data_IF_949809143614
#
_entry.id   IF_949809143614
#
_cell.length_a   1.000
_cell.length_b   1.000
_cell.length_c   1.000
_cell.angle_alpha   90.00
_cell.angle_beta   90.00
_cell.angle_gamma   90.00
#
_symmetry.space_group_name_H-M   'P 1'
#
loop_
_entity.id
_entity.type
_entity.pdbx_description
1 polymer ?
#
# COMPACT_ATOMS: atom_id res chain seq x y z
N UNK A 1 -42.27 -79.59 26.43
CA UNK A 1 -42.15 -79.05 25.98
C UNK A 1 -41.18 -77.68 25.76
N UNK A 2 -40.96 -77.53 24.25
CA UNK A 2 -40.02 -76.44 23.70
C UNK A 2 -38.73 -76.13 23.78
N UNK A 3 -38.32 -76.64 22.76
CA UNK A 3 -36.82 -76.19 22.66
C UNK A 3 -36.66 -74.25 22.35
N UNK A 4 -35.51 -74.17 22.53
CA UNK A 4 -34.79 -72.92 21.50
C UNK A 4 -34.02 -72.61 21.59
N UNK A 5 -32.85 -72.74 20.33
CA UNK A 5 -31.42 -72.58 20.23
C UNK A 5 -31.83 -71.22 19.86
N UNK A 6 -30.50 -70.36 20.32
CA UNK A 6 -30.42 -68.57 19.96
C UNK A 6 -28.66 -68.62 19.93
N UNK A 7 -28.66 -68.18 18.67
CA UNK A 7 -27.14 -68.29 17.69
C UNK A 7 -26.48 -67.27 18.36
N UNK A 8 -24.73 -67.49 18.56
CA UNK A 8 -23.78 -66.32 17.98
C UNK A 8 -23.37 -65.62 17.00
N UNK A 9 -24.00 -64.21 17.11
CA UNK A 9 -23.36 -63.51 16.15
C UNK A 9 -22.43 -62.74 15.82
N UNK A 10 -21.18 -63.42 15.16
CA UNK A 10 -20.01 -62.62 14.78
C UNK A 10 -20.33 -61.80 14.02
N UNK A 11 -19.60 -60.59 14.80
CA UNK A 11 -19.71 -59.03 14.23
C UNK A 11 -18.26 -59.00 13.39
N UNK A 12 -18.48 -59.16 12.00
CA UNK A 12 -17.43 -58.66 11.15
C UNK A 12 -17.17 -57.01 10.79
N UNK A 13 -16.49 -56.52 11.60
CA UNK A 13 -16.18 -55.09 11.46
C UNK A 13 -15.27 -54.77 9.84
N UNK A 14 -16.22 -54.72 9.10
CA UNK A 14 -15.75 -54.14 7.65
C UNK A 14 -14.85 -53.04 8.17
N UNK A 15 -13.72 -52.62 8.38
CA UNK A 15 -13.28 -51.05 8.02
C UNK A 15 -13.50 -50.69 6.19
N UNK A 16 -14.92 -49.69 6.23
CA UNK A 16 -14.44 -48.49 5.06
C UNK A 16 -13.53 -47.77 5.49
N UNK A 17 -12.54 -47.33 5.15
CA UNK A 17 -11.41 -45.90 4.56
C UNK A 17 -12.79 -44.92 4.14
N UNK A 18 -13.38 -44.00 4.78
CA UNK A 18 -14.22 -43.18 4.07
C UNK A 18 -12.38 -42.15 3.57
N UNK A 19 -12.22 -41.94 2.23
CA UNK A 19 -11.37 -40.91 2.07
C UNK A 19 -12.11 -39.92 1.60
N UNK A 20 -11.64 -38.56 2.89
CA UNK A 20 -12.61 -37.48 2.56
C UNK A 20 -11.55 -36.82 1.39
N UNK A 21 -12.38 -36.21 0.02
CA UNK A 21 -11.77 -35.72 -0.60
C UNK A 21 -11.13 -34.18 0.43
N UNK A 22 -9.92 -34.67 0.24
CA UNK A 22 -8.90 -33.63 0.42
C UNK A 22 -8.91 -32.29 -0.51
N UNK A 23 -9.82 -30.69 -0.16
CA UNK A 23 -10.01 -29.90 -0.70
C UNK A 23 -8.55 -29.65 -1.54
N UNK A 24 -8.28 -29.33 -2.41
CA UNK A 24 -6.77 -28.71 -2.97
C UNK A 24 -6.64 -26.87 -2.53
N UNK A 25 -6.52 -27.08 -1.23
CA UNK A 25 -5.99 -26.04 -0.68
C UNK A 25 -4.72 -25.50 -1.74
N UNK A 26 -4.18 -24.13 -2.66
CA UNK A 26 -3.92 -24.26 -3.41
C UNK A 26 -2.01 -23.98 -2.99
N UNK A 27 -1.46 -24.65 -3.43
CA UNK A 27 -0.20 -24.92 -3.04
C UNK A 27 0.52 -23.54 -3.10
N UNK A 28 1.02 -22.89 -2.26
CA UNK A 28 2.11 -21.58 -2.72
C UNK A 28 3.22 -22.61 -3.51
N UNK A 29 3.69 -21.61 -4.43
CA UNK A 29 4.66 -21.78 -5.44
C UNK A 29 6.30 -21.77 -4.47
N UNK A 30 6.33 -22.75 -4.07
CA UNK A 30 7.34 -23.59 -3.09
C UNK A 30 8.86 -23.55 -4.50
N UNK A 31 9.89 -22.54 -4.03
CA UNK A 31 10.91 -22.78 -4.81
C UNK A 31 11.95 -23.53 -4.14
N UNK A 32 12.50 -24.55 -4.02
CA UNK A 32 13.61 -25.23 -3.40
C UNK A 32 14.38 -24.61 -3.58
N UNK A 33 15.10 -24.26 -2.00
CA UNK A 33 16.54 -23.30 -2.11
C UNK A 33 17.54 -24.22 -1.63
N UNK A 34 19.06 -23.93 -2.13
CA UNK A 34 19.87 -24.58 -1.62
C UNK A 34 20.34 -25.18 -0.78
N UNK A 35 20.27 -25.90 0.03
CA UNK A 35 20.50 -26.61 1.44
C UNK A 35 19.10 -26.84 1.87
N UNK A 36 18.25 -27.19 1.59
CA UNK A 36 16.57 -28.19 1.72
C UNK A 36 15.87 -28.29 2.45
N UNK A 37 15.35 -26.36 2.33
CA UNK A 37 14.55 -25.64 2.84
C UNK A 37 13.62 -25.41 1.58
N UNK A 38 12.46 -24.91 1.77
CA UNK A 38 11.93 -24.73 1.01
C UNK A 38 10.90 -23.26 1.20
N UNK A 39 11.14 -22.38 0.24
CA UNK A 39 10.80 -21.11 0.61
C UNK A 39 9.56 -20.70 -0.21
N UNK A 40 8.72 -20.48 0.36
CA UNK A 40 7.20 -20.37 0.31
C UNK A 40 7.02 -19.08 0.26
N UNK A 41 6.74 -18.31 -1.19
CA UNK A 41 6.32 -16.67 -0.74
C UNK A 41 4.92 -16.40 -0.39
N UNK A 42 4.78 -16.74 1.20
CA UNK A 42 3.21 -16.61 1.09
C UNK A 42 3.55 -14.86 0.80
N UNK A 43 2.96 -14.42 -0.29
CA UNK A 43 2.42 -13.41 -0.70
C UNK A 43 0.78 -13.34 -0.11
N UNK A 44 -0.08 -12.71 0.37
CA UNK A 44 -1.46 -12.68 1.22
C UNK A 44 -2.18 -12.33 -0.99
N UNK A 45 -3.07 -13.33 -0.77
CA UNK A 45 -3.55 -12.76 -2.27
C UNK A 45 -4.39 -11.48 -2.48
N UNK A 46 -4.70 -11.11 -1.17
CA UNK A 46 -5.15 -9.62 -1.38
C UNK A 46 -4.32 -8.43 -1.08
N UNK A 47 -4.42 -7.13 -1.69
CA UNK A 47 -3.70 -6.25 -1.02
C UNK A 47 -4.65 -5.35 -0.95
N UNK A 48 -4.67 -3.77 0.05
CA UNK A 48 -5.57 -2.45 -0.69
C UNK A 48 -4.42 -1.55 -0.29
N UNK A 49 -4.44 -0.39 -1.26
CA UNK A 49 -3.64 0.61 -0.91
C UNK A 49 -4.83 1.70 -1.15
N UNK A 50 -4.61 2.56 -0.48
CA UNK A 50 -5.32 3.80 0.14
C UNK A 50 -4.55 5.04 -0.41
N UNK A 51 -5.04 5.81 -1.18
CA UNK A 51 -4.40 7.12 -1.32
C UNK A 51 -5.68 8.10 -1.35
N UNK A 52 -4.95 9.65 -0.87
CA UNK A 52 -5.83 10.88 -0.88
C UNK A 52 -5.55 11.72 -2.35
N UNK A 53 -6.74 12.35 -2.89
CA UNK A 53 -6.22 13.21 -4.16
C UNK A 53 -5.74 14.72 -3.51
N UNK A 54 -4.59 14.84 -4.07
CA UNK A 54 -4.24 16.55 -4.14
C UNK A 54 -4.94 17.24 -5.20
N UNK A 55 -5.69 18.11 -4.83
CA UNK A 55 -6.71 18.82 -5.89
C UNK A 55 -6.04 19.76 -6.38
N UNK A 56 -4.52 19.87 -6.23
CA UNK A 56 -3.88 20.68 -7.14
C UNK A 56 -3.16 20.51 -8.12
N UNK A 57 -2.86 19.59 -7.74
CA UNK A 57 -2.12 18.29 -9.01
C UNK A 57 -2.90 16.97 -9.26
N UNK A 58 -4.06 17.31 -9.17
CA UNK A 58 -5.46 15.89 -9.39
C UNK A 58 -4.50 14.80 -9.49
N UNK A 59 -3.26 14.35 -8.63
CA UNK A 59 -2.47 12.94 -8.36
C UNK A 59 -3.25 12.61 -7.34
N UNK A 60 -3.09 11.10 -6.89
CA UNK A 60 -3.26 10.24 -5.68
C UNK A 60 -2.05 10.31 -4.74
N UNK A 61 -1.65 10.50 -3.92
CA UNK A 61 -0.71 10.03 -3.18
C UNK A 61 -1.13 9.89 -1.75
N UNK A 62 0.02 8.88 -1.19
CA UNK A 62 -0.70 8.48 0.06
C UNK A 62 -0.24 9.06 1.15
N UNK A 63 0.22 9.95 0.97
CA UNK A 63 0.65 11.16 2.53
C UNK A 63 0.33 12.38 1.92
N UNK A 64 -0.51 13.48 2.11
CA UNK A 64 -0.68 14.55 1.33
C UNK A 64 -0.43 15.53 3.48
N UNK A 65 1.09 16.08 3.10
CA UNK A 65 1.33 16.67 4.20
C UNK A 65 0.85 18.27 4.11
N UNK A 66 0.72 19.39 5.15
CA UNK A 66 0.50 19.95 5.58
C UNK A 66 0.76 21.55 4.01
N UNK A 67 2.42 21.03 3.60
CA UNK A 67 2.70 22.12 3.11
C UNK A 67 2.29 22.00 1.34
N UNK A 68 1.91 20.68 1.32
CA UNK A 68 1.32 20.28 0.08
C UNK A 68 -0.41 21.03 -0.48
N UNK A 69 -1.48 20.52 0.94
CA UNK A 69 -2.41 20.66 0.95
C UNK A 69 -2.61 20.49 2.22
N UNK A 70 -3.40 21.97 3.03
CA UNK A 70 -4.17 21.56 4.06
C UNK A 70 -6.01 22.11 3.52
N UNK A 71 -7.08 20.72 4.27
CA UNK A 71 -8.08 20.82 3.44
C UNK A 71 -8.88 21.99 4.35
N UNK A 72 -10.05 22.58 4.06
CA UNK A 72 -10.68 23.34 4.72
C UNK A 72 -11.88 23.16 5.02
N UNK A 73 -13.22 23.76 6.35
CA UNK A 73 -14.38 23.58 6.73
C UNK A 73 -14.94 23.21 4.85
N UNK A 74 -15.57 22.35 4.57
CA UNK A 74 -17.09 22.13 3.38
C UNK A 74 -16.29 21.40 2.15
N UNK A 75 -14.87 21.39 2.19
CA UNK A 75 -14.21 21.00 1.13
C UNK A 75 -14.39 19.62 1.12
N UNK A 76 -14.43 18.78 -0.23
CA UNK A 76 -14.60 17.47 -0.63
C UNK A 76 -13.14 17.05 -0.05
N UNK A 77 -12.80 15.91 0.02
CA UNK A 77 -11.79 14.74 -0.09
C UNK A 77 -12.14 13.46 -1.02
N UNK A 78 -11.31 13.52 -1.60
CA UNK A 78 -11.55 12.11 -2.22
C UNK A 78 -10.37 11.21 -2.41
N UNK A 79 -10.94 10.02 -1.57
CA UNK A 79 -10.13 9.05 -1.73
C UNK A 79 -9.76 8.02 -2.58
N UNK A 80 -8.57 7.16 -3.22
CA UNK A 80 -8.70 5.88 -3.93
C UNK A 80 -8.00 4.70 -3.07
N UNK A 81 -9.26 4.04 -3.51
CA UNK A 81 -9.10 2.57 -2.78
C UNK A 81 -8.23 1.24 -4.01
N UNK A 82 -7.24 1.10 -4.28
CA UNK A 82 -6.63 0.10 -5.26
C UNK A 82 -6.87 -1.21 -4.44
N UNK A 83 -7.41 -2.18 -4.88
CA UNK A 83 -7.46 -3.58 -4.67
C UNK A 83 -7.13 -4.41 -5.31
N UNK A 84 -6.23 -5.56 -4.84
CA UNK A 84 -4.96 -6.38 -6.06
C UNK A 84 -5.12 -7.76 -5.13
N UNK A 85 -5.57 -8.73 -6.34
CA UNK A 85 -5.10 -9.61 -6.09
C UNK A 85 -3.84 -10.29 -6.59
N UNK A 86 -3.14 -10.37 -5.41
CA UNK A 86 -1.43 -10.77 -5.99
C UNK A 86 -1.16 -12.20 -6.27
N UNK A 87 -1.96 -12.73 -6.00
CA UNK A 87 -2.53 -15.18 -6.07
C UNK A 87 -2.28 -14.99 -7.16
N UNK A 88 -2.23 -16.50 -7.17
CA UNK A 88 -2.52 -17.44 -8.65
C UNK A 88 -4.20 -17.69 -9.38
N UNK A 89 -4.49 -17.60 -8.29
CA UNK A 89 -6.65 -17.99 -8.02
C UNK A 89 -7.01 -16.67 -7.95
N UNK A 90 -8.49 -16.76 -8.11
CA UNK A 90 -9.47 -15.79 -7.96
C UNK A 90 -9.70 -16.18 -6.35
N UNK A 91 -9.95 -15.07 -5.39
CA UNK A 91 -10.64 -14.42 -4.76
C UNK A 91 -11.60 -14.06 -4.44
N UNK A 92 -12.95 -14.19 -3.84
CA UNK A 92 -13.99 -14.01 -3.83
C UNK A 92 -14.80 -13.72 -2.47
N UNK A 93 -15.66 -12.93 -2.41
CA UNK A 93 -16.02 -12.26 -0.82
C UNK A 93 -15.21 -11.82 -0.31
N UNK A 94 -14.46 -10.68 -0.95
CA UNK A 94 -14.03 -9.57 0.34
C UNK A 94 -14.80 -8.45 0.69
N UNK A 95 -13.97 -8.56 1.91
CA UNK A 95 -15.07 -7.35 2.53
C UNK A 95 -14.32 -6.18 2.41
N UNK A 96 -14.20 -5.31 2.62
CA UNK A 96 -13.88 -3.99 2.49
C UNK A 96 -14.49 -2.59 3.63
N UNK A 97 -13.73 -2.37 4.60
CA UNK A 97 -13.70 -1.28 5.08
C UNK A 97 -13.05 -0.05 5.18
N UNK A 98 -13.95 1.06 5.55
CA UNK A 98 -12.84 2.60 5.92
C UNK A 98 -13.54 3.13 6.79
N UNK A 99 -12.63 3.34 7.49
CA UNK A 99 -13.18 3.91 9.12
C UNK A 99 -12.58 5.26 9.00
N UNK A 100 -13.20 6.41 8.77
CA UNK A 100 -13.42 7.94 8.36
C UNK A 100 -12.76 8.36 10.11
N UNK A 101 -11.58 8.88 9.78
CA UNK A 101 -10.90 9.86 10.66
C UNK A 101 -12.22 10.84 11.18
N UNK A 102 -11.59 11.67 12.77
CA UNK A 102 -12.59 12.65 13.07
C UNK A 102 -12.17 14.03 11.76
N UNK A 103 -12.96 14.88 11.66
CA UNK A 103 -13.05 16.10 11.18
C UNK A 103 -13.30 15.47 9.38
N UNK A 104 -13.90 14.49 9.13
CA UNK A 104 -14.09 14.55 8.05
C UNK A 104 -15.38 13.29 8.47
N UNK A 105 -16.13 13.57 7.66
CA UNK A 105 -17.84 13.03 7.39
C UNK A 105 -17.83 12.32 6.17
N UNK A 106 -18.51 11.09 6.17
CA UNK A 106 -19.08 10.62 4.87
C UNK A 106 -19.68 11.65 3.94
N UNK A 107 -19.72 11.37 2.69
CA UNK A 107 -20.38 12.23 1.52
C UNK A 107 -20.60 10.99 0.32
N UNK A 108 -19.76 10.17 0.04
CA UNK A 108 -19.96 9.58 -1.05
C UNK A 108 -19.62 8.00 -0.98
N UNK A 109 -20.07 7.57 -1.73
CA UNK A 109 -19.41 5.87 -2.33
C UNK A 109 -20.34 4.62 -2.83
N UNK A 110 -19.83 3.76 -3.18
CA UNK A 110 -21.17 2.59 -3.47
C UNK A 110 -21.53 1.34 -2.17
N UNK A 111 -21.09 1.94 -0.68
CA UNK A 111 -21.19 1.04 0.40
C UNK A 111 -22.23 1.47 1.14
N UNK A 112 -22.03 0.81 2.58
CA UNK A 112 -23.09 1.35 3.24
C UNK A 112 -22.03 2.00 4.43
N UNK A 113 -22.48 3.29 4.93
CA UNK A 113 -21.82 4.24 5.94
C UNK A 113 -22.68 4.16 7.05
N UNK A 114 -22.09 3.48 8.36
CA UNK A 114 -22.44 3.22 9.72
C UNK A 114 -22.15 4.80 10.10
N UNK A 115 -22.31 5.18 11.04
CA UNK A 115 -22.31 6.35 11.43
C UNK A 115 -22.18 6.27 12.87
N UNK A 116 -22.18 5.22 13.59
CA UNK A 116 -21.93 4.41 15.28
C UNK A 116 -20.36 4.49 14.91
N UNK A 117 -20.00 3.90 14.18
CA UNK A 117 -18.56 3.16 14.06
C UNK A 117 -17.75 3.76 13.08
N UNK A 118 -18.36 4.95 12.54
CA UNK A 118 -17.94 5.75 11.47
C UNK A 118 -17.38 4.98 10.03
N UNK A 119 -17.73 3.98 9.96
CA UNK A 119 -16.90 2.89 8.96
C UNK A 119 -17.79 2.98 7.70
N UNK A 120 -17.00 2.73 6.87
CA UNK A 120 -17.75 2.66 5.51
C UNK A 120 -17.52 1.40 4.89
N UNK A 121 -18.49 0.41 4.28
CA UNK A 121 -18.18 -1.21 4.20
C UNK A 121 -18.70 -1.33 2.74
N UNK A 122 -17.79 -2.40 2.02
CA UNK A 122 -18.70 -2.85 0.91
C UNK A 122 -17.86 -4.23 0.63
N UNK A 123 -18.55 -4.94 -0.59
CA UNK A 123 -18.29 -6.40 -0.61
C UNK A 123 -17.85 -6.62 -2.09
N UNK A 124 -16.74 -7.11 -2.12
CA UNK A 124 -15.91 -7.13 -3.75
C UNK A 124 -16.73 -9.19 -4.05
N UNK A 125 -17.24 -9.38 -5.24
CA UNK A 125 -17.49 -10.65 -5.37
C UNK A 125 -16.87 -11.36 -5.46
N UNK A 126 -15.74 -11.28 -7.02
CA UNK A 126 -14.60 -11.47 -7.20
C UNK A 126 -13.12 -10.27 -7.40
N UNK A 127 -12.11 -10.92 -7.28
CA UNK A 127 -10.96 -10.45 -8.20
C UNK A 127 -10.30 -11.56 -8.52
N UNK A 128 -10.29 -11.64 -9.66
CA UNK A 128 -9.32 -12.87 -10.63
C UNK A 128 -7.80 -12.77 -10.14
N UNK A 129 -7.27 -13.65 -10.22
CA UNK A 129 -5.89 -13.78 -10.20
C UNK A 129 -5.13 -12.46 -10.78
N UNK A 130 -3.93 -12.08 -10.43
CA UNK A 130 -3.55 -10.69 -11.05
C UNK A 130 -4.67 -9.34 -11.07
N UNK A 131 -5.33 -9.59 -11.13
CA UNK A 131 -6.57 -8.77 -10.99
C UNK A 131 -6.75 -7.28 -10.28
N UNK A 132 -6.62 -6.06 -10.89
CA UNK A 132 -6.73 -5.00 -9.85
C UNK A 132 -7.76 -4.40 -10.03
N UNK A 133 -8.68 -3.53 -8.91
CA UNK A 133 -10.05 -2.97 -9.25
C UNK A 133 -9.74 -1.65 -8.35
N UNK A 134 -10.48 -0.48 -8.88
CA UNK A 134 -10.25 0.87 -8.08
C UNK A 134 -11.62 1.29 -7.83
N UNK A 135 -11.64 1.86 -6.22
CA UNK A 135 -12.72 2.45 -5.49
C UNK A 135 -12.86 3.75 -5.35
N UNK A 136 -13.40 4.83 -5.26
CA UNK A 136 -13.50 5.94 -4.72
C UNK A 136 -14.51 6.02 -3.76
N UNK A 137 -14.15 7.15 -2.60
CA UNK A 137 -15.18 7.28 -1.35
C UNK A 137 -14.51 8.71 -1.27
N UNK A 138 -15.72 9.35 -0.94
CA UNK A 138 -15.51 10.87 -0.94
C UNK A 138 -15.94 10.78 0.50
N UNK A 139 -15.61 11.89 0.99
CA UNK A 139 -15.78 12.52 2.61
C UNK A 139 -15.62 14.36 2.33
N UNK A 140 -16.39 14.82 3.66
CA UNK A 140 -16.52 16.76 3.65
C UNK A 140 -15.87 16.89 4.98
N UNK A 141 -14.83 17.79 5.09
CA UNK A 141 -14.28 18.21 5.81
C UNK A 141 -15.16 19.21 6.81
N UNK A 142 -15.44 18.59 7.94
CA UNK A 142 -16.43 19.26 9.05
C UNK A 142 -16.75 20.89 8.96
N UNK A 143 -17.82 21.28 9.50
CA UNK A 143 -17.92 22.58 9.72
C UNK A 143 -16.35 23.31 11.29
N UNK A 144 -16.25 24.44 10.35
CA UNK A 144 -14.96 25.26 11.73
C UNK A 144 -15.20 25.29 12.96
N UNK A 145 -16.64 25.08 13.45
CA UNK A 145 -16.13 25.21 15.34
C UNK A 145 -15.95 23.69 15.46
N UNK A 146 -16.26 22.45 14.51
CA UNK A 146 -15.48 21.21 14.97
C UNK A 146 -13.99 20.86 14.50
N UNK A 147 -13.62 21.67 14.40
CA UNK A 147 -11.71 21.55 13.80
C UNK A 147 -11.09 22.35 14.90
N UNK A 148 -10.23 21.81 15.19
CA UNK A 148 -8.69 22.33 16.75
C UNK A 148 -8.63 23.89 15.50
N UNK A 149 -8.04 24.13 16.48
CA UNK A 149 -7.80 25.72 16.50
C UNK A 149 -6.40 26.14 16.21
N UNK A 150 -5.67 24.87 15.82
CA UNK A 150 -4.04 24.48 15.25
C UNK A 150 -3.99 24.72 13.48
N UNK A 151 -2.79 25.50 13.66
CA UNK A 151 -3.10 26.04 12.18
C UNK A 151 -2.84 24.41 11.37
N UNK A 152 -2.35 23.34 11.25
CA UNK A 152 -3.01 22.62 10.65
C UNK A 152 -2.96 21.61 11.29
N UNK A 153 -3.84 20.09 11.33
CA UNK A 153 -3.67 19.24 12.14
C UNK A 153 -3.79 18.01 10.99
N UNK A 154 -2.75 17.34 10.77
CA UNK A 154 -2.55 16.20 10.14
C UNK A 154 -3.35 14.96 10.82
N UNK A 155 -4.34 13.86 9.56
CA UNK A 155 -5.01 12.69 10.26
C UNK A 155 -4.77 11.76 9.39
N UNK A 156 -5.03 10.43 9.60
CA UNK A 156 -5.02 9.63 9.02
C UNK A 156 -6.40 8.85 8.61
N UNK A 157 -6.79 8.60 7.58
CA UNK A 157 -7.80 7.69 7.20
C UNK A 157 -7.33 6.45 6.85
N UNK A 158 -8.01 5.33 7.45
CA UNK A 158 -7.41 3.61 7.13
C UNK A 158 -8.48 3.41 6.68
N UNK A 159 -7.63 2.49 6.26
CA UNK A 159 -9.00 1.03 4.95
C UNK A 159 -8.44 -0.28 5.35
N UNK A 160 -9.32 -1.25 5.16
CA UNK A 160 -8.95 -2.62 5.12
C UNK A 160 -9.63 -3.78 4.23
N UNK A 161 -8.80 -4.87 3.94
CA UNK A 161 -9.37 -5.70 2.99
C UNK A 161 -9.38 -7.32 3.82
N UNK A 162 -10.88 -7.64 3.59
CA UNK A 162 -10.53 -8.97 4.46
C UNK A 162 -10.85 -10.37 3.61
N UNK A 163 -10.56 -11.27 3.46
CA UNK A 163 -10.92 -12.63 2.13
C UNK A 163 -10.57 -13.49 3.73
N UNK A 164 -11.40 -14.20 4.10
CA UNK A 164 -10.84 -15.68 5.26
C UNK A 164 -10.57 -14.69 5.80
N UNK A 165 -9.66 -15.18 6.20
CA UNK A 165 -8.86 -14.85 7.88
C UNK A 165 -7.71 -14.30 7.36
N UNK A 166 -7.53 -13.81 6.18
CA UNK A 166 -6.08 -12.81 5.44
C UNK A 166 -6.68 -10.90 5.26
N UNK A 167 -5.80 -10.71 5.95
CA UNK A 167 -6.13 -8.83 5.99
C UNK A 167 -5.61 -8.33 5.63
N UNK A 168 -5.59 -7.33 4.80
CA UNK A 168 -5.24 -6.26 4.18
C UNK A 168 -5.23 -5.19 4.31
N UNK A 169 -4.42 -4.10 5.08
CA UNK A 169 -4.87 -2.81 5.81
C UNK A 169 -3.60 -1.60 4.80
N UNK A 170 -4.40 -0.50 4.49
CA UNK A 170 -3.63 0.81 4.11
C UNK A 170 -3.87 2.16 4.71
N UNK A 171 -2.84 2.80 5.11
CA UNK A 171 -3.95 4.31 5.30
C UNK A 171 -2.89 5.75 4.20
N UNK A 172 -4.09 6.60 4.55
CA UNK A 172 -3.53 7.81 3.98
C UNK A 172 -3.83 8.90 4.73
N UNK A 173 -2.56 9.76 4.50
CA UNK A 173 -2.44 10.97 5.72
C UNK A 173 -3.51 11.94 4.84
N UNK A 174 -4.16 13.12 5.20
CA UNK A 174 -3.96 14.21 5.11
C UNK A 174 -4.05 15.43 6.59
N UNK A 175 -4.05 16.98 5.89
CA UNK A 175 -4.09 17.84 6.99
C UNK A 175 -5.41 18.43 7.11
N UNK A 176 -6.04 18.87 7.77
CA UNK A 176 -7.16 19.89 7.81
C UNK A 176 -6.96 21.21 8.77
N UNK A 177 -7.29 21.97 8.46
CA UNK A 177 -7.47 23.40 9.52
C UNK A 177 -8.79 24.41 9.14
N UNK A 178 -9.12 24.97 10.57
CA UNK A 178 -10.10 25.78 9.80
C UNK A 178 -10.13 27.49 8.71
N UNK A 179 -8.89 27.57 8.54
CA UNK A 179 -8.54 27.98 7.68
C UNK A 179 -7.23 27.93 6.63
N UNK A 180 -7.53 28.52 5.45
CA UNK A 180 -6.45 27.46 4.52
C UNK A 180 -5.14 28.16 5.05
N UNK A 181 -4.18 26.97 5.12
CA UNK A 181 -2.96 27.24 4.98
C UNK A 181 -2.25 28.28 3.52
N UNK A 182 -1.44 29.13 3.61
CA UNK A 182 -0.98 29.60 2.04
C UNK A 182 -0.44 28.37 1.42
N UNK A 183 -0.97 27.70 0.44
CA UNK A 183 -0.71 27.16 -0.19
C UNK A 183 0.64 27.55 -0.70
N UNK A 184 1.33 27.18 -0.79
CA UNK A 184 2.50 27.55 -1.69
C UNK A 184 1.81 27.35 -3.40
N UNK A 185 1.37 28.53 -3.50
CA UNK A 185 0.58 27.87 -4.97
C UNK A 185 1.98 27.19 -5.93
N UNK A 186 1.84 26.75 -6.76
CA UNK A 186 2.81 25.40 -7.51
C UNK A 186 3.45 27.36 -7.92
N UNK A 187 4.99 26.91 -8.39
CA UNK A 187 5.17 28.55 -7.86
C UNK A 187 5.12 28.71 -9.63
N UNK A 188 3.71 30.02 -9.83
CA UNK A 188 4.29 31.26 -10.45
C UNK A 188 4.12 32.43 -9.48
N UNK A 189 5.41 32.48 -9.07
CA UNK A 189 5.64 34.18 -8.62
C UNK A 189 6.21 34.83 -9.88
N UNK A 190 5.47 35.65 -10.47
CA UNK A 190 5.31 36.09 -11.28
C UNK A 190 6.81 37.15 -10.57
N UNK A 191 8.14 37.26 -11.39
CA UNK A 191 8.60 37.73 -11.10
C UNK A 191 8.46 39.87 -11.74
N UNK A 192 8.25 40.08 -10.54
CA UNK A 192 8.32 41.94 -10.05
C UNK A 192 9.49 42.40 -11.07
N UNK A 193 9.21 42.83 -12.12
CA UNK A 193 11.07 43.70 -12.59
C UNK A 193 11.92 42.59 -13.96
N UNK A 194 11.19 41.90 -14.81
CA UNK A 194 12.03 40.97 -15.45
C UNK A 194 11.94 41.94 -17.32
N UNK A 195 12.21 42.02 -17.53
CA UNK A 195 12.31 42.85 -18.99
C UNK A 195 10.96 41.89 -20.03
N UNK A 196 9.96 42.20 -20.42
CA UNK A 196 9.23 41.35 -21.25
C UNK A 196 9.81 41.55 -23.04
N UNK A 197 10.18 39.92 -23.06
CA UNK A 197 10.34 40.05 -24.48
C UNK A 197 8.73 40.91 -25.47
N UNK A 198 9.11 40.96 -26.51
CA UNK A 198 8.31 42.05 -27.47
C UNK A 198 6.54 41.35 -28.01
N UNK A 199 6.95 40.16 -27.88
CA UNK A 199 5.39 39.27 -27.67
C UNK A 199 5.19 38.72 -26.22
N UNK A 200 5.29 39.43 -24.96
CA UNK A 200 4.44 39.03 -23.46
C UNK A 200 4.87 37.93 -22.91
N UNK A 201 5.58 36.76 -24.37
CA UNK A 201 6.16 36.00 -23.27
C UNK A 201 7.05 36.23 -21.95
N UNK A 202 7.18 35.37 -20.65
CA UNK A 202 8.11 36.09 -19.99
C UNK A 202 9.05 34.63 -20.37
N UNK A 203 10.45 35.26 -20.34
CA UNK A 203 11.63 34.53 -20.89
C UNK A 203 12.45 34.06 -19.60
N UNK A 204 11.68 32.64 -19.24
CA UNK A 204 12.59 31.76 -18.01
C UNK A 204 14.14 31.78 -18.08
N UNK A 205 15.03 32.03 -17.25
CA UNK A 205 16.51 31.64 -17.61
C UNK A 205 15.79 29.82 -17.40
N UNK A 206 17.14 29.38 -18.15
CA UNK A 206 17.41 27.99 -17.52
C UNK A 206 17.23 27.88 -16.34
N UNK A 207 16.94 26.35 -15.92
CA UNK A 207 16.75 25.92 -14.82
C UNK A 207 18.41 25.66 -14.08
N UNK A 208 18.82 26.61 -13.03
CA UNK A 208 20.38 26.21 -12.35
C UNK A 208 19.95 25.03 -12.12
N UNK A 209 20.66 23.94 -12.81
CA UNK A 209 21.29 22.17 -12.37
C UNK A 209 21.26 22.46 -11.01
N UNK A 210 20.66 21.56 -10.08
CA UNK A 210 20.77 21.45 -9.07
C UNK A 210 22.36 20.45 -9.14
N UNK A 211 23.22 20.48 -8.44
CA UNK A 211 24.62 19.76 -8.50
C UNK A 211 23.66 18.86 -7.49
N UNK A 212 24.17 17.38 -8.73
CA UNK A 212 24.06 15.91 -8.05
C UNK A 212 24.95 15.60 -6.78
N UNK A 213 23.74 15.43 -5.81
CA UNK A 213 24.96 14.85 -4.11
C UNK A 213 25.87 14.17 -4.85
N UNK A 214 27.15 13.81 -4.32
CA UNK A 214 28.59 13.22 -4.87
C UNK A 214 27.71 11.94 -5.04
N UNK A 215 27.32 11.10 -5.64
CA UNK A 215 27.12 9.48 -5.22
C UNK A 215 28.25 8.52 -5.82
N UNK A 216 29.47 8.91 -5.46
CA UNK A 216 30.43 8.13 -5.71
C UNK A 216 30.81 7.07 -4.77
N UNK A 217 31.09 5.57 -5.21
CA UNK A 217 31.60 5.19 -4.34
C UNK A 217 33.24 5.19 -4.29
N UNK A 218 33.61 5.35 -2.73
CA UNK A 218 34.73 6.00 -2.25
C UNK A 218 36.04 5.14 -3.26
N UNK A 219 36.41 6.06 -4.26
CA UNK A 219 37.48 5.55 -4.88
C UNK A 219 38.94 5.59 -3.98
N UNK A 220 38.38 5.51 -2.93
CA UNK A 220 39.86 6.31 -1.72
C UNK A 220 39.91 4.96 -1.14
N UNK A 221 39.52 3.76 -1.18
CA UNK A 221 39.47 2.61 -0.80
C UNK A 221 39.91 2.00 -1.96
N UNK A 222 39.77 1.84 -3.33
CA UNK A 222 40.39 1.71 -4.56
C UNK A 222 42.22 1.45 -4.71
N UNK A 223 42.46 2.90 -4.38
CA UNK A 223 43.92 3.37 -4.20
C UNK A 223 44.86 2.40 -2.91
N UNK A 224 44.30 1.94 -1.74
CA UNK A 224 44.80 0.98 -0.50
C UNK A 224 44.92 -0.21 -1.20
N UNK A 225 43.99 -0.72 -2.40
CA UNK A 225 44.50 -1.62 -2.70
C UNK A 225 45.70 -2.08 -3.42
N UNK A 226 46.42 -1.42 -4.15
CA UNK A 226 47.79 -1.21 -5.01
C UNK A 226 48.82 -1.60 -4.21
N UNK A 227 49.13 -1.52 -2.62
CA UNK A 227 50.03 -2.22 -1.90
C UNK A 227 50.18 -4.08 -2.14
N UNK A 228 49.08 -4.82 -2.22
CA UNK A 228 48.78 -5.33 -1.65
C UNK A 228 48.87 -6.22 -3.28
N UNK A 229 48.67 -5.89 -4.43
CA UNK A 229 49.26 -7.00 -5.61
C UNK A 229 50.78 -6.78 -5.87
N UNK A 230 51.71 -6.27 -5.26
CA UNK A 230 53.15 -5.63 -5.27
C UNK A 230 54.00 -6.48 -4.37
N UNK A 231 53.25 -6.72 -3.14
CA UNK A 231 54.08 -7.86 -2.20
C UNK A 231 53.65 -9.13 -2.93
N UNK A 232 52.50 -9.33 -3.11
CA UNK A 232 52.33 -11.00 -4.12
C UNK A 232 53.38 -11.29 -5.16
N UNK A 233 53.40 -10.11 -6.16
CA UNK A 233 54.31 -10.33 -7.66
C UNK A 233 56.04 -10.82 -6.47
N UNK A 234 56.21 -10.05 -5.63
CA UNK A 234 57.56 -10.19 -4.88
C UNK A 234 57.84 -11.43 -4.11
N UNK A 235 56.85 -12.18 -3.56
CA UNK A 235 56.86 -13.16 -2.96
C UNK A 235 57.02 -14.62 -3.48
N UNK A 236 56.11 -13.95 -4.97
CA UNK A 236 56.22 -14.92 -6.28
C UNK A 236 57.87 -15.36 -7.02
N UNK A 237 58.60 -14.76 -7.31
CA UNK A 237 59.71 -14.73 -7.57
C UNK A 237 60.86 -14.89 -6.59
N UNK A 238 60.75 -15.29 -5.03
CA UNK A 238 61.18 -15.65 -4.01
C UNK A 238 61.34 -16.91 -3.93
N UNK A 239 60.30 -17.65 -4.31
CA UNK A 239 59.59 -19.31 -4.44
C UNK A 239 60.05 -20.32 -5.18
N UNK A 240 61.15 -19.97 -6.23
CA UNK A 240 61.30 -19.89 -7.73
C UNK A 240 63.11 -20.51 -7.47
N UNK A 241 63.79 -19.84 -6.41
CA UNK A 241 64.68 -20.55 -5.88
C UNK A 241 64.77 -21.30 -4.74
#
# INVERSE_FOLDING_TARGET
MKYTLAPIIVSVFVLLAAGSPVSAAQTPNCQPIYGGSTSCEQTDPITINKQVQNPATQEYEDNLNATAKTFVPGETIRFKLTLSNTGKGSVKTIQVADVFPQYIDYSRGQGKYDKATRTYTFTIDELKAKENKVYFIEGKVVPADKLPSSPSNCIINQSSATFGDKISQDNAQLCVSKTASPVAAAGKVAPTGAPASKGGQPIYPPAKAQTTPDTGPHSLALLGLFPLGALGFFLRNKAKT
#
